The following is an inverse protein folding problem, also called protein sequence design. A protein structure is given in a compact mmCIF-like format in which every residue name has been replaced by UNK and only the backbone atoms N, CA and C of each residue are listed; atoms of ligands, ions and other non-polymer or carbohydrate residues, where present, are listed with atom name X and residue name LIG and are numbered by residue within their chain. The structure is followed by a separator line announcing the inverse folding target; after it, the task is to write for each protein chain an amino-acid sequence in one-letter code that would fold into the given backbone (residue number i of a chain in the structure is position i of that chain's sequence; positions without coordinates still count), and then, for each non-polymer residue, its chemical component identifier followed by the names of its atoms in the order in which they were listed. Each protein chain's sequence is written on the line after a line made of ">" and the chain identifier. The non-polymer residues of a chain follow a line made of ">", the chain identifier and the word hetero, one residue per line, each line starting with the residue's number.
data_IF_399277705847
#
_entry.id   IF_399277705847
#
_cell.length_a   1.000
_cell.length_b   1.000
_cell.length_c   1.000
_cell.angle_alpha   90.00
_cell.angle_beta   90.00
_cell.angle_gamma   90.00
#
_symmetry.space_group_name_H-M   'P 1'
#
loop_
_entity.id
_entity.type
_entity.pdbx_description
1 polymer ?
#
# COMPACT_ATOMS: atom_id res chain seq x y z
N UNK A 1 5.99 -16.36 12.50
CA UNK A 1 5.66 -15.53 11.31
C UNK A 1 6.45 -14.59 11.01
N UNK A 2 7.24 -14.38 11.57
CA UNK A 2 8.35 -13.08 12.51
C UNK A 2 8.11 -12.60 11.09
N UNK A 3 8.58 -12.69 9.83
CA UNK A 3 9.16 -12.30 8.42
C UNK A 3 8.01 -11.40 7.71
N UNK A 4 6.82 -10.63 8.10
CA UNK A 4 5.82 -10.00 8.03
C UNK A 4 5.51 -8.71 9.10
N UNK A 5 5.37 -7.53 8.82
CA UNK A 5 5.18 -7.03 9.10
C UNK A 5 3.88 -5.76 8.84
N UNK A 6 2.60 -5.47 9.66
CA UNK A 6 1.68 -4.85 9.03
C UNK A 6 2.55 -3.44 9.01
N UNK A 7 2.08 -2.52 7.97
CA UNK A 7 2.12 -0.95 7.71
C UNK A 7 1.18 -0.31 7.87
N UNK A 8 -0.04 -0.61 6.97
CA UNK A 8 -1.01 0.31 7.32
C UNK A 8 -1.95 -0.21 6.61
N UNK A 9 -3.48 -0.17 6.90
CA UNK A 9 -4.41 -0.35 6.51
C UNK A 9 -5.63 0.36 6.49
N UNK A 10 -6.60 0.43 5.26
CA UNK A 10 -7.83 1.33 5.44
C UNK A 10 -8.64 -0.05 5.46
N UNK A 11 -10.08 0.48 4.96
CA UNK A 11 -11.25 -0.27 5.09
C UNK A 11 -11.65 -1.82 5.03
N UNK A 12 -10.95 -2.34 3.72
CA UNK A 12 -10.72 -3.12 2.93
C UNK A 12 -9.91 -3.57 2.10
N UNK A 13 -8.69 -2.96 2.71
CA UNK A 13 -7.03 -3.09 2.64
C UNK A 13 -6.07 -2.30 3.31
N UNK A 14 -4.79 -3.37 2.94
CA UNK A 14 -3.75 -4.27 4.03
C UNK A 14 -2.57 -3.75 3.72
N UNK A 15 -1.86 -3.07 4.00
CA UNK A 15 -0.35 -3.26 3.29
C UNK A 15 0.70 -4.00 4.69
N UNK A 16 1.34 -5.04 3.76
CA UNK A 16 2.61 -5.73 4.96
C UNK A 16 3.79 -5.54 3.95
N UNK A 17 4.94 -5.25 5.12
CA UNK A 17 6.19 -5.31 4.64
C UNK A 17 6.66 -6.93 5.19
N UNK A 18 7.74 -7.36 3.80
CA UNK A 18 8.18 -9.46 3.60
C UNK A 18 9.45 -8.41 4.12
N UNK A 19 9.95 -9.58 5.03
CA UNK A 19 11.43 -9.05 5.43
C UNK A 19 12.16 -10.18 4.54
N UNK A 20 13.22 -9.70 3.90
CA UNK A 20 14.05 -10.19 2.44
C UNK A 20 14.57 -9.60 1.95
N UNK A 21 15.45 -9.91 1.17
CA UNK A 21 16.78 -9.10 0.84
C UNK A 21 16.21 -8.47 0.11
N UNK A 22 16.68 -7.07 -0.03
CA UNK A 22 16.05 -5.62 -0.96
C UNK A 22 16.21 -5.73 -2.36
N UNK A 23 17.58 -6.48 -2.80
CA UNK A 23 18.27 -6.94 -4.10
C UNK A 23 17.15 -7.93 -5.26
N UNK A 24 16.52 -8.88 -4.13
CA UNK A 24 15.46 -10.06 -4.63
C UNK A 24 14.36 -9.48 -4.99
N UNK A 25 14.10 -9.75 -6.62
CA UNK A 25 13.00 -9.57 -6.90
C UNK A 25 11.64 -10.37 -6.44
N UNK A 26 10.43 -9.55 -5.82
CA UNK A 26 9.77 -9.90 -5.28
C UNK A 26 8.55 -11.18 -6.17
N UNK A 27 8.91 -10.67 -7.45
CA UNK A 27 7.88 -11.48 -8.38
C UNK A 27 8.86 -13.13 -8.71
N UNK A 28 10.02 -12.82 -8.78
CA UNK A 28 10.80 -14.12 -9.48
C UNK A 28 11.47 -15.19 -7.93
N UNK A 29 11.47 -14.58 -6.60
CA UNK A 29 11.70 -15.10 -5.73
C UNK A 29 11.05 -16.25 -4.86
N UNK A 30 10.84 -17.33 -5.66
CA UNK A 30 9.85 -18.66 -5.12
C UNK A 30 9.81 -18.26 -3.69
N UNK A 31 10.67 -18.11 -2.76
CA UNK A 31 10.87 -18.33 -1.06
C UNK A 31 9.87 -17.36 -0.71
N UNK A 32 9.75 -15.78 -1.38
CA UNK A 32 8.66 -14.62 -1.27
C UNK A 32 7.07 -14.93 -1.56
N UNK A 33 6.91 -15.70 -2.76
CA UNK A 33 5.58 -15.90 -3.15
C UNK A 33 4.95 -17.07 -2.28
N UNK A 34 6.16 -18.33 -1.78
CA UNK A 34 5.37 -19.19 -1.36
C UNK A 34 5.38 -18.65 0.27
N UNK A 35 5.73 -17.58 0.67
CA UNK A 35 5.63 -16.75 2.10
C UNK A 35 4.18 -16.03 2.08
N UNK A 36 3.74 -15.35 0.83
CA UNK A 36 3.00 -14.90 0.18
C UNK A 36 1.53 -15.40 0.16
N UNK A 37 1.72 -16.77 -0.31
CA UNK A 37 0.52 -17.69 -0.84
C UNK A 37 0.24 -18.52 0.70
N UNK A 38 1.06 -18.99 1.95
CA UNK A 38 1.13 -19.61 3.02
C UNK A 38 0.15 -18.28 3.82
N UNK A 39 0.83 -16.90 3.38
CA UNK A 39 -0.34 -15.70 4.81
C UNK A 39 -1.27 -15.71 4.04
N UNK A 40 -1.44 -15.48 2.82
CA UNK A 40 -3.06 -15.33 2.27
C UNK A 40 -4.15 -16.94 2.58
N UNK A 41 -3.27 -18.10 2.48
CA UNK A 41 -3.92 -19.21 3.22
C UNK A 41 -4.48 -18.96 4.64
N UNK A 42 -4.23 -18.76 5.52
CA UNK A 42 -3.67 -18.55 6.83
C UNK A 42 -4.75 -17.66 7.29
N UNK A 43 -5.31 -16.26 6.46
CA UNK A 43 -5.90 -15.00 6.76
C UNK A 43 -7.30 -16.13 5.91
N UNK A 44 -7.34 -16.31 4.92
CA UNK A 44 -9.08 -16.79 4.34
C UNK A 44 -9.37 -18.32 5.12
N UNK A 45 -8.31 -18.80 5.76
CA UNK A 45 -9.09 -19.97 6.56
C UNK A 45 -9.67 -18.90 8.13
N UNK A 46 -9.63 -18.19 8.33
CA UNK A 46 -10.54 -17.41 9.25
C UNK A 46 -11.85 -16.79 9.00
N UNK A 47 -11.92 -16.55 7.66
CA UNK A 47 -13.27 -16.48 6.68
C UNK A 47 -14.03 -17.78 6.44
N UNK A 48 -15.72 -17.67 6.27
CA UNK A 48 -16.54 -19.01 6.29
C UNK A 48 -15.60 -19.91 4.82
N UNK A 49 -15.80 -20.64 4.79
CA UNK A 49 -15.52 -21.29 3.45
C UNK A 49 -15.76 -20.74 2.58
N UNK A 50 -15.04 -20.28 1.56
CA UNK A 50 -15.58 -19.58 0.00
C UNK A 50 -15.44 -20.85 -0.89
N UNK A 51 -16.44 -20.66 -1.79
CA UNK A 51 -16.61 -21.62 -2.80
C UNK A 51 -15.55 -21.55 -3.75
N UNK A 52 -14.91 -22.68 -4.06
CA UNK A 52 -14.42 -22.12 -5.33
C UNK A 52 -12.80 -22.23 -5.15
N UNK A 53 -12.27 -21.83 -6.21
CA UNK A 53 -10.85 -21.73 -6.45
C UNK A 53 -10.33 -20.56 -5.16
N UNK A 54 -9.02 -20.76 -5.02
CA UNK A 54 -8.41 -19.47 -4.28
C UNK A 54 -8.29 -18.28 -5.20
N UNK A 55 -7.52 -19.29 -6.32
CA UNK A 55 -6.91 -18.15 -7.24
C UNK A 55 -7.91 -17.03 -8.13
N UNK A 56 -9.19 -16.83 -7.65
CA UNK A 56 -9.78 -15.87 -8.90
C UNK A 56 -9.99 -14.28 -7.93
N UNK A 57 -8.96 -13.39 -8.75
CA UNK A 57 -9.63 -12.20 -8.14
C UNK A 57 -11.08 -11.83 -8.24
N UNK A 58 -11.52 -11.65 -6.91
CA UNK A 58 -12.63 -10.75 -6.38
C UNK A 58 -13.96 -11.85 -6.11
N UNK A 59 -13.66 -13.03 -5.02
CA UNK A 59 -14.45 -13.83 -4.68
C UNK A 59 -15.18 -12.82 -3.38
N UNK A 60 -16.60 -13.05 -3.16
CA UNK A 60 -17.12 -12.52 -1.36
C UNK A 60 -15.81 -13.41 -0.41
N UNK A 61 -15.68 -12.07 0.30
CA UNK A 61 -14.98 -13.17 1.73
C UNK A 61 -13.30 -13.17 1.29
N UNK A 62 -12.92 -13.28 -0.38
CA UNK A 62 -11.41 -13.46 -0.74
C UNK A 62 -10.98 -12.17 -0.80
N UNK A 63 -9.46 -12.64 -0.56
CA UNK A 63 -8.34 -11.58 -0.56
C UNK A 63 -7.46 -11.24 -1.87
N UNK A 64 -7.33 -10.46 -2.31
CA UNK A 64 -7.07 -10.18 -3.71
C UNK A 64 -5.16 -9.46 -3.45
N UNK A 65 -4.36 -9.83 -3.98
CA UNK A 65 -3.23 -9.45 -3.84
C UNK A 65 -3.17 -7.98 -5.26
N UNK A 66 -3.40 -6.78 -4.53
CA UNK A 66 -3.49 -5.76 -5.19
C UNK A 66 -2.23 -4.75 -6.12
N UNK A 67 -1.71 -5.08 -4.96
CA UNK A 67 -0.01 -3.98 -5.41
C UNK A 67 1.03 -5.17 -4.64
N UNK A 68 2.04 -5.04 -5.06
CA UNK A 68 3.18 -5.08 -4.79
C UNK A 68 4.17 -4.35 -4.99
N UNK A 69 5.21 -3.63 -4.04
CA UNK A 69 6.06 -2.88 -4.28
C UNK A 69 7.34 -3.49 -3.21
N UNK A 70 8.53 -2.47 -3.96
CA UNK A 70 9.78 -2.59 -3.19
C UNK A 70 9.86 -1.56 -1.99
N UNK A 71 8.77 -0.89 -1.92
CA UNK A 71 9.29 0.30 -0.56
C UNK A 71 7.72 0.64 -0.35
N UNK A 72 7.66 1.33 1.12
CA UNK A 72 6.52 2.05 1.28
C UNK A 72 6.51 2.72 3.04
N UNK A 73 6.10 3.64 2.68
CA UNK A 73 6.10 4.90 3.68
C UNK A 73 4.78 5.50 4.09
N UNK A 74 4.50 5.05 5.24
CA UNK A 74 3.16 5.34 5.38
C UNK A 74 3.17 6.64 6.92
N UNK A 75 2.57 7.74 6.61
CA UNK A 75 2.93 8.80 6.92
C UNK A 75 1.82 9.19 8.29
N UNK A 76 0.65 8.90 7.69
CA UNK A 76 -0.18 8.82 8.26
C UNK A 76 -1.48 7.94 7.52
N UNK A 77 -2.48 7.59 8.41
CA UNK A 77 -3.69 6.93 8.38
C UNK A 77 -4.12 7.37 6.79
N UNK A 78 -4.30 6.88 6.01
CA UNK A 78 -4.69 7.14 3.97
C UNK A 78 -4.03 7.98 3.61
N UNK A 79 -2.52 8.15 4.13
CA UNK A 79 -1.25 9.02 3.50
C UNK A 79 -0.41 8.21 3.20
N UNK A 80 -0.26 8.00 2.82
CA UNK A 80 1.05 6.61 2.34
C UNK A 80 1.47 7.09 0.78
N UNK A 81 2.75 6.82 0.67
CA UNK A 81 3.74 6.39 -0.86
C UNK A 81 4.11 4.68 -0.94
N UNK A 82 3.89 4.13 -1.83
CA UNK A 82 4.46 3.05 -2.34
C UNK A 82 5.68 3.15 -3.68
N UNK A 83 6.52 2.52 -3.66
CA UNK A 83 7.49 2.42 -4.81
C UNK A 83 7.07 0.64 -5.58
N UNK A 84 7.04 1.31 -6.73
CA UNK A 84 6.59 -0.12 -7.68
C UNK A 84 7.79 -0.59 -8.64
N UNK A 85 8.57 -2.03 -8.54
CA UNK A 85 9.38 -2.05 -9.27
C UNK A 85 8.66 -2.02 -10.49
N UNK A 86 8.12 -1.38 -10.89
CA UNK A 86 7.57 -2.17 -12.00
C UNK A 86 7.60 -0.79 -13.70
N UNK A 87 8.29 -0.02 -12.93
CA UNK A 87 8.53 1.77 -13.72
C UNK A 87 9.15 2.54 -12.62
N UNK A 88 9.90 2.77 -11.46
CA UNK A 88 10.35 3.39 -10.29
C UNK A 88 9.74 4.41 -10.78
N UNK A 89 7.93 4.66 -10.69
CA UNK A 89 7.59 5.26 -10.37
C UNK A 89 6.42 5.24 -8.75
N UNK A 90 6.98 6.15 -8.32
CA UNK A 90 6.28 6.27 -6.49
C UNK A 90 4.32 6.55 -6.62
N UNK A 91 3.36 5.95 -6.18
CA UNK A 91 2.30 6.43 -5.94
C UNK A 91 2.22 6.57 -4.87
N UNK A 92 1.67 8.15 -5.06
CA UNK A 92 1.36 8.78 -3.33
C UNK A 92 -0.11 8.49 -3.57
N UNK A 93 -0.68 8.31 -2.42
CA UNK A 93 -2.30 8.18 -2.09
C UNK A 93 -2.14 9.46 -0.83
N UNK A 94 -2.92 10.53 -1.09
CA UNK A 94 -2.69 11.76 0.15
C UNK A 94 -4.52 11.67 0.38
N UNK A 95 -5.24 11.82 1.68
CA UNK A 95 -6.73 12.09 1.68
C UNK A 95 -6.93 13.27 2.01
N UNK A 96 -7.67 13.98 1.74
CA UNK A 96 -7.73 15.59 2.23
C UNK A 96 -6.62 16.79 1.31
N UNK A 97 -6.05 16.30 0.62
CA UNK A 97 -4.79 17.03 -0.17
C UNK A 97 -5.53 17.33 -1.58
N UNK A 98 -5.65 18.41 -2.11
CA UNK A 98 -5.71 18.60 -3.60
C UNK A 98 -4.26 18.50 -4.16
N UNK A 99 -4.45 17.02 -5.49
CA UNK A 99 -2.59 16.97 -5.53
C UNK A 99 -2.72 17.36 -7.05
N UNK A 100 -3.68 18.17 -7.81
CA UNK A 100 -3.23 19.20 -8.75
C UNK A 100 -2.78 19.95 -8.34
N UNK A 101 -3.42 20.95 -7.62
CA UNK A 101 -3.10 22.35 -6.99
C UNK A 101 -1.09 22.46 -6.35
N UNK A 102 -1.33 21.16 -5.28
CA UNK A 102 -0.33 21.08 -4.21
C UNK A 102 0.91 20.40 -5.24
N UNK A 103 1.22 19.85 -6.05
CA UNK A 103 2.20 18.89 -6.79
C UNK A 103 3.48 18.41 -5.77
N UNK A 104 2.63 17.42 -4.91
CA UNK A 104 3.50 16.61 -4.35
C UNK A 104 4.05 15.76 -4.99
N UNK A 105 5.58 15.80 -4.85
CA UNK A 105 6.23 14.70 -4.92
C UNK A 105 7.15 13.55 -4.13
N UNK A 106 7.58 12.54 -4.81
CA UNK A 106 8.37 11.96 -3.48
C UNK A 106 9.06 12.63 -2.83
N UNK A 107 9.85 13.64 -3.66
CA UNK A 107 11.48 13.96 -2.79
C UNK A 107 11.00 14.93 -2.24
N UNK A 108 9.95 15.76 -2.20
CA UNK A 108 9.23 16.20 -1.01
C UNK A 108 8.74 16.05 0.43
N UNK A 109 8.54 14.52 -0.15
CA UNK A 109 7.89 13.63 0.88
C UNK A 109 8.88 13.51 1.87
N UNK A 110 10.01 12.50 1.24
CA UNK A 110 11.29 12.31 2.03
C UNK A 110 12.37 13.16 2.81
N UNK A 111 12.21 14.83 2.13
CA UNK A 111 12.78 16.12 2.69
C UNK A 111 12.17 16.48 4.31
N UNK A 112 10.87 15.95 3.76
CA UNK A 112 10.10 16.59 4.97
C UNK A 112 10.51 15.38 6.13
N UNK A 113 10.52 14.28 5.54
CA UNK A 113 11.25 13.25 6.61
C UNK A 113 12.30 13.34 7.30
N UNK A 114 13.35 13.69 6.52
CA UNK A 114 14.72 13.84 7.19
C UNK A 114 15.59 14.89 7.48
N UNK A 115 14.79 16.24 6.83
CA UNK A 115 15.10 17.55 6.89
C UNK A 115 14.41 18.25 8.27
N UNK A 116 13.13 17.51 8.59
CA UNK A 116 11.87 18.26 9.16
C UNK A 116 10.93 19.52 9.01
N UNK A 117 11.26 19.48 7.84
CA UNK A 117 10.60 20.37 6.85
C UNK A 117 9.39 20.22 6.85
N UNK A 118 8.57 21.72 7.41
CA UNK A 118 6.68 21.71 6.90
C UNK A 118 6.33 21.78 5.97
N UNK A 119 6.04 21.29 5.08
CA UNK A 119 5.10 21.85 4.22
C UNK A 119 3.14 21.83 4.33
N UNK A 120 3.01 23.41 3.29
CA UNK A 120 1.54 23.28 3.56
C UNK A 120 0.99 23.33 2.40
N UNK A 121 -0.49 22.35 2.69
CA UNK A 121 -1.16 22.22 1.36
C UNK A 121 -2.61 22.32 1.70
N UNK A 122 -3.22 22.80 0.70
CA UNK A 122 -4.34 23.33 0.23
C UNK A 122 -5.58 21.99 0.01
N UNK A 123 -6.32 22.19 1.09
CA UNK A 123 -6.99 20.93 1.32
C UNK A 123 -8.19 21.26 0.17
N UNK A 124 -8.94 20.01 -0.40
CA UNK A 124 -9.63 19.80 -1.54
C UNK A 124 -11.02 20.71 -0.80
N UNK A 125 -11.23 22.14 -1.47
CA UNK A 125 -12.72 22.65 -0.97
C UNK A 125 -13.99 21.64 -1.63
N UNK A 126 -14.63 20.19 -0.59
CA UNK A 126 -15.94 20.38 -1.07
C UNK A 126 -16.80 21.20 -1.46
N UNK A 127 -17.29 21.11 -2.93
CA UNK A 127 -18.32 22.47 -3.50
C UNK A 127 -19.15 23.17 -2.52
N UNK A 128 -18.80 24.28 -1.95
CA UNK A 128 -19.45 24.80 -1.47
C UNK A 128 -20.28 25.74 -2.84
N UNK A 129 -21.74 24.94 -3.06
CA UNK A 129 -22.06 25.30 -3.83
C UNK A 129 -22.94 27.21 -3.29
N UNK A 130 -22.58 27.81 -4.06
CA UNK A 130 -22.98 29.26 -3.37
C UNK A 130 -24.47 29.09 -3.55
N UNK A 131 -24.87 28.75 -2.31
CA UNK A 131 -26.68 29.01 -2.16
C UNK A 131 -27.01 30.80 -2.30
#
# INVERSE_FOLDING_TARGET
>A
MDKMQFIEGDTDSAFWAIKGNPNDDIYSNLKLQLMIEIFIMRMLSKFPPIRGDIKEDKKILGLAIERQGTAMVALAPKNYMIETNYSAISKIKLKGVNKKTNKITKELIIDCINEGNITKCTYMRLGQMNL
#
